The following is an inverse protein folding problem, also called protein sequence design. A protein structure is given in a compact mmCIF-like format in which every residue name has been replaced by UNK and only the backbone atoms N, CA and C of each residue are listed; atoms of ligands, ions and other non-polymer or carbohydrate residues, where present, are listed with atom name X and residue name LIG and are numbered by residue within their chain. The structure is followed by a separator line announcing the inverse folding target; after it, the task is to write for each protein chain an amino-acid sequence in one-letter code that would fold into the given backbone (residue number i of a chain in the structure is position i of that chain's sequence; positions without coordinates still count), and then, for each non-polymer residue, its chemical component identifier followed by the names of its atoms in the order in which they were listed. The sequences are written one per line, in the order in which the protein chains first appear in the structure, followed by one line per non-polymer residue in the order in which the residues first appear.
data_IF_008812818132
#
_entry.id   IF_008812818132
#
_cell.length_a   1.000
_cell.length_b   1.000
_cell.length_c   1.000
_cell.angle_alpha   90.00
_cell.angle_beta   90.00
_cell.angle_gamma   90.00
#
_symmetry.space_group_name_H-M   'P 1'
#
loop_
_entity.id
_entity.type
_entity.pdbx_description
1 polymer ?
#
# COMPACT_ATOMS: atom_id res chain seq x y z
N UNK A 1 5.08 -68.64 96.02
CA UNK A 1 4.27 -67.48 95.46
C UNK A 1 3.16 -67.83 95.24
N UNK A 2 2.15 -67.72 95.83
CA UNK A 2 0.47 -67.99 95.35
C UNK A 2 -0.06 -67.25 94.33
N UNK A 3 -0.52 -68.54 93.05
CA UNK A 3 -0.92 -68.46 91.50
C UNK A 3 -1.70 -66.78 91.56
N UNK A 4 -2.07 -66.53 92.79
CA UNK A 4 -3.17 -64.65 92.86
C UNK A 4 -2.19 -64.06 92.46
N UNK A 5 -0.84 -63.73 92.76
CA UNK A 5 0.56 -62.88 92.82
C UNK A 5 1.14 -62.71 91.59
N UNK A 6 1.10 -64.15 90.54
CA UNK A 6 1.27 -64.06 89.69
C UNK A 6 0.04 -63.59 88.63
N UNK A 7 -0.51 -63.59 88.73
CA UNK A 7 -1.58 -63.22 88.06
C UNK A 7 -1.81 -61.64 87.76
N UNK A 8 -1.61 -60.98 88.80
CA UNK A 8 -1.61 -59.76 89.48
C UNK A 8 -0.53 -58.69 88.94
N UNK A 9 0.64 -59.19 88.98
CA UNK A 9 2.06 -58.74 88.22
C UNK A 9 1.77 -58.98 86.91
N UNK A 10 1.96 -60.11 86.20
CA UNK A 10 1.53 -60.17 84.33
C UNK A 10 0.47 -59.06 83.85
N UNK A 11 -0.36 -59.11 84.95
CA UNK A 11 -1.80 -57.78 84.52
C UNK A 11 -0.79 -55.94 84.46
N UNK A 12 -0.06 -56.44 85.63
CA UNK A 12 0.32 -54.95 85.27
C UNK A 12 1.38 -54.96 84.55
N UNK A 13 2.14 -56.20 84.46
CA UNK A 13 3.07 -56.00 82.88
C UNK A 13 2.76 -55.77 81.91
N UNK A 14 1.51 -56.52 81.44
CA UNK A 14 0.42 -56.12 80.32
C UNK A 14 0.53 -54.52 80.22
N UNK A 15 -0.70 -53.95 80.74
CA UNK A 15 -0.90 -52.73 81.18
C UNK A 15 -0.17 -51.59 80.70
N UNK A 16 1.75 -51.76 81.47
CA UNK A 16 2.80 -51.08 81.35
C UNK A 16 3.42 -50.81 80.01
N UNK A 17 3.16 -52.59 79.39
CA UNK A 17 4.13 -52.69 78.55
C UNK A 17 2.58 -52.11 77.10
N UNK A 18 1.40 -52.30 77.47
CA UNK A 18 0.49 -51.73 76.50
C UNK A 18 0.63 -49.83 76.86
N UNK A 19 0.69 -49.34 77.86
CA UNK A 19 1.14 -48.14 77.74
C UNK A 19 2.57 -47.59 77.18
N UNK A 20 3.35 -48.40 77.16
CA UNK A 20 4.70 -47.89 76.53
C UNK A 20 4.43 -47.80 75.05
N UNK A 21 3.83 -49.14 74.53
CA UNK A 21 3.83 -49.17 73.07
C UNK A 21 3.02 -48.05 72.57
N UNK A 22 1.61 -48.06 73.24
CA UNK A 22 0.83 -46.52 72.44
C UNK A 22 1.72 -45.62 72.93
N UNK A 23 2.52 -44.95 74.10
CA UNK A 23 3.22 -44.07 73.52
C UNK A 23 3.98 -44.13 72.74
N UNK A 24 4.69 -44.94 72.42
CA UNK A 24 5.64 -45.00 71.04
C UNK A 24 5.05 -44.78 69.72
N UNK A 25 4.02 -45.50 69.55
CA UNK A 25 3.05 -45.48 68.53
C UNK A 25 2.55 -43.86 68.35
N UNK A 26 2.38 -42.57 69.20
CA UNK A 26 1.65 -41.92 69.80
C UNK A 26 2.74 -40.74 69.10
N UNK A 27 3.68 -41.24 69.65
CA UNK A 27 5.47 -40.09 69.55
C UNK A 27 5.65 -40.08 68.62
N UNK A 28 5.65 -41.59 67.51
CA UNK A 28 5.75 -41.39 66.39
C UNK A 28 5.30 -40.68 65.25
N UNK A 29 3.91 -41.02 65.49
CA UNK A 29 2.92 -40.05 64.45
C UNK A 29 2.97 -38.41 64.65
N UNK A 30 3.09 -38.24 66.15
CA UNK A 30 3.25 -36.79 66.57
C UNK A 30 5.36 -36.44 65.74
N UNK A 31 6.10 -37.28 65.89
CA UNK A 31 6.99 -36.98 65.35
C UNK A 31 7.11 -37.02 63.43
N UNK A 32 6.55 -37.86 63.07
CA UNK A 32 5.39 -37.47 61.67
C UNK A 32 4.65 -36.54 61.17
N UNK A 33 3.86 -36.19 61.96
CA UNK A 33 3.29 -34.70 61.69
C UNK A 33 4.27 -33.49 61.71
N UNK A 34 5.17 -33.75 62.50
CA UNK A 34 6.11 -32.28 62.83
C UNK A 34 6.93 -32.03 61.38
N UNK A 35 7.61 -33.55 61.17
CA UNK A 35 8.11 -33.37 59.80
C UNK A 35 7.27 -32.83 58.39
N UNK A 36 6.08 -33.14 58.37
CA UNK A 36 5.25 -32.79 57.31
C UNK A 36 4.79 -31.50 57.80
N UNK A 37 4.61 -30.80 58.64
CA UNK A 37 4.43 -29.10 58.65
C UNK A 37 5.65 -28.83 59.05
N UNK A 38 6.63 -29.12 59.08
CA UNK A 38 8.03 -28.37 58.67
C UNK A 38 8.41 -28.44 56.99
N UNK A 39 8.36 -29.33 56.04
CA UNK A 39 7.84 -29.74 54.58
C UNK A 39 6.98 -28.25 54.27
N UNK A 40 5.67 -27.98 54.45
CA UNK A 40 4.99 -27.85 54.54
C UNK A 40 5.09 -26.14 54.21
N UNK A 41 6.06 -26.07 55.54
CA UNK A 41 6.31 -24.32 55.55
C UNK A 41 7.51 -24.16 54.69
N UNK A 42 8.35 -25.00 54.01
CA UNK A 42 9.48 -24.90 53.11
C UNK A 42 8.31 -24.58 51.60
N UNK A 43 7.87 -25.55 51.62
CA UNK A 43 7.18 -25.25 50.24
C UNK A 43 6.18 -23.80 50.32
N UNK A 44 6.01 -23.87 51.36
CA UNK A 44 4.85 -22.35 51.67
C UNK A 44 5.61 -21.32 51.18
N UNK A 45 6.89 -21.02 51.97
CA UNK A 45 8.22 -19.99 51.49
C UNK A 45 8.53 -19.90 50.06
N UNK A 46 8.59 -21.05 49.41
CA UNK A 46 9.15 -21.31 48.03
C UNK A 46 7.83 -20.73 47.09
N UNK A 47 6.80 -20.85 47.41
CA UNK A 47 5.79 -20.93 46.49
C UNK A 47 5.82 -18.76 46.82
N UNK A 48 5.71 -18.49 48.35
CA UNK A 48 5.24 -16.52 48.32
C UNK A 48 6.70 -16.10 47.69
N UNK A 49 8.12 -16.64 47.73
CA UNK A 49 9.53 -16.11 46.80
C UNK A 49 8.94 -16.34 45.57
N UNK A 50 8.21 -17.64 45.06
CA UNK A 50 8.15 -16.98 43.53
C UNK A 50 6.69 -16.40 42.88
N UNK A 51 6.37 -16.02 43.99
CA UNK A 51 4.77 -15.73 43.77
C UNK A 51 5.49 -13.81 43.64
N UNK A 52 6.32 -13.86 44.75
CA UNK A 52 6.86 -12.33 44.45
C UNK A 52 7.95 -12.04 43.05
N UNK A 53 8.80 -12.80 42.80
CA UNK A 53 9.16 -12.94 41.67
C UNK A 53 8.34 -12.91 40.43
N UNK A 54 7.27 -13.43 40.33
CA UNK A 54 6.97 -13.70 38.94
C UNK A 54 5.39 -12.10 38.61
N UNK A 55 5.58 -11.74 40.01
CA UNK A 55 5.12 -10.10 40.16
C UNK A 55 5.63 -9.47 39.65
N UNK A 56 7.67 -9.51 40.07
CA UNK A 56 8.08 -8.40 39.39
C UNK A 56 8.33 -8.65 38.27
N UNK A 57 8.26 -9.58 37.62
CA UNK A 57 8.31 -10.18 36.45
C UNK A 57 7.65 -9.54 35.58
N UNK A 58 6.01 -9.74 35.64
CA UNK A 58 5.03 -9.01 35.41
C UNK A 58 4.73 -7.37 34.86
N UNK A 59 5.52 -6.93 36.37
CA UNK A 59 5.72 -5.34 36.46
C UNK A 59 6.65 -5.21 35.42
N UNK A 60 7.95 -5.58 35.44
CA UNK A 60 9.06 -5.16 34.24
C UNK A 60 8.38 -5.55 32.87
N UNK A 61 7.71 -6.56 32.41
CA UNK A 61 7.06 -6.52 30.53
C UNK A 61 6.29 -5.87 30.53
N UNK A 62 5.42 -5.38 31.46
CA UNK A 62 4.33 -4.51 31.57
C UNK A 62 4.76 -2.83 31.20
N UNK A 63 6.10 -2.90 31.73
CA UNK A 63 6.58 -1.73 31.98
C UNK A 63 7.54 -1.43 30.38
N UNK A 64 8.01 -2.21 29.86
CA UNK A 64 8.41 -2.78 28.96
C UNK A 64 7.66 -2.64 27.63
N UNK A 65 6.35 -2.92 27.28
CA UNK A 65 5.38 -3.17 26.72
C UNK A 65 5.18 -1.97 26.52
N UNK A 66 4.71 -1.02 27.65
CA UNK A 66 4.44 0.12 27.84
C UNK A 66 5.28 1.69 26.90
N UNK A 67 6.75 1.07 27.08
CA UNK A 67 8.14 2.30 26.61
C UNK A 67 7.60 1.22 25.17
N UNK A 68 7.75 0.24 24.70
CA UNK A 68 7.73 -0.20 23.10
C UNK A 68 6.55 0.63 22.25
N UNK A 69 5.41 0.30 22.70
CA UNK A 69 4.02 1.37 22.22
C UNK A 69 4.47 2.83 22.35
N UNK A 70 5.03 3.32 23.54
CA UNK A 70 4.83 4.76 23.47
C UNK A 70 6.39 5.23 22.23
N UNK A 71 7.45 4.51 21.94
CA UNK A 71 8.30 4.59 20.97
C UNK A 71 7.77 4.54 19.53
N UNK A 72 6.85 3.12 19.60
CA UNK A 72 6.39 3.00 18.39
C UNK A 72 5.26 4.32 17.67
N UNK A 73 4.64 4.71 18.91
CA UNK A 73 3.73 5.87 18.61
C UNK A 73 4.54 7.50 17.94
N UNK A 74 5.65 7.21 18.98
CA UNK A 74 6.65 8.60 18.23
C UNK A 74 7.37 7.83 16.67
N UNK A 75 7.12 6.92 16.54
CA UNK A 75 8.14 7.02 15.00
C UNK A 75 7.16 7.09 14.39
N UNK A 76 5.75 6.51 14.41
CA UNK A 76 4.44 7.20 13.51
C UNK A 76 4.58 8.12 13.38
N UNK A 77 4.41 9.39 14.29
CA UNK A 77 4.17 10.85 14.33
C UNK A 77 5.51 11.09 13.39
N UNK A 78 6.69 10.87 13.65
CA UNK A 78 7.74 11.53 13.47
C UNK A 78 7.68 11.04 11.83
N UNK A 79 7.41 10.20 11.51
CA UNK A 79 7.56 9.21 9.71
C UNK A 79 6.18 10.31 9.41
N UNK A 80 5.46 10.58 9.73
CA UNK A 80 4.20 11.14 9.15
C UNK A 80 4.38 12.79 9.10
N UNK A 81 4.84 13.37 10.71
CA UNK A 81 4.69 14.69 10.61
C UNK A 81 5.97 15.54 9.62
N UNK A 82 6.37 15.27 8.77
CA UNK A 82 7.89 15.64 8.22
C UNK A 82 7.85 15.91 6.51
N UNK A 83 6.68 15.15 6.06
CA UNK A 83 6.37 15.04 4.20
C UNK A 83 5.90 16.19 4.04
N UNK A 84 6.14 16.64 2.91
CA UNK A 84 5.38 18.24 2.39
C UNK A 84 4.59 17.84 0.98
N UNK A 85 3.45 18.11 0.75
CA UNK A 85 3.25 18.18 -1.08
C UNK A 85 4.32 19.01 -1.91
N UNK A 86 4.45 18.19 -2.97
CA UNK A 86 5.85 19.24 -3.74
C UNK A 86 4.88 20.30 -4.55
N UNK A 87 5.46 21.29 -5.05
CA UNK A 87 5.10 21.65 -5.88
C UNK A 87 5.16 21.00 -7.32
N UNK A 88 4.17 21.41 -8.19
CA UNK A 88 4.46 20.37 -9.47
C UNK A 88 6.02 20.62 -10.37
N UNK A 89 6.61 21.62 -10.05
CA UNK A 89 8.10 21.46 -10.71
C UNK A 89 8.88 20.84 -10.09
N UNK A 90 8.36 20.42 -8.55
CA UNK A 90 9.39 19.50 -7.66
C UNK A 90 9.32 18.49 -7.99
N UNK A 91 7.82 17.85 -8.47
CA UNK A 91 8.38 16.88 -8.51
C UNK A 91 8.01 16.02 -10.09
N UNK A 92 8.34 17.23 -10.68
CA UNK A 92 8.75 16.80 -11.89
C UNK A 92 10.55 16.64 -12.10
N UNK A 93 11.00 17.57 -11.38
CA UNK A 93 12.48 17.22 -11.40
C UNK A 93 12.74 16.05 -10.27
N UNK A 94 11.73 15.68 -8.90
CA UNK A 94 12.29 14.57 -8.62
C UNK A 94 11.77 13.07 -9.90
N UNK A 95 11.13 13.23 -10.47
CA UNK A 95 10.90 11.98 -11.38
C UNK A 95 11.88 11.91 -12.17
N UNK A 96 12.57 13.20 -12.54
CA UNK A 96 13.28 12.95 -13.95
C UNK A 96 14.59 12.68 -13.05
N UNK A 97 15.32 12.70 -12.01
CA UNK A 97 16.07 12.29 -10.63
C UNK A 97 15.88 10.80 -10.84
N UNK A 98 14.32 10.30 -10.46
CA UNK A 98 14.02 8.92 -9.88
C UNK A 98 14.50 8.03 -11.70
N UNK A 99 14.25 6.98 -11.10
CA UNK A 99 15.12 5.60 -12.48
C UNK A 99 14.09 4.86 -11.96
N UNK A 100 13.20 4.44 -10.97
CA UNK A 100 12.49 3.37 -11.06
C UNK A 100 11.47 2.64 -12.04
N UNK A 101 11.40 3.67 -13.49
CA UNK A 101 10.65 3.46 -14.36
C UNK A 101 11.74 2.64 -15.17
N UNK A 102 13.04 2.67 -15.02
CA UNK A 102 14.42 1.86 -15.49
C UNK A 102 14.36 0.76 -15.41
N UNK A 103 13.80 0.58 -13.83
CA UNK A 103 13.74 -0.69 -13.60
C UNK A 103 12.93 -2.24 -14.56
N UNK A 104 13.54 -3.13 -14.53
CA UNK A 104 13.22 -4.21 -15.50
C UNK A 104 11.81 -4.97 -14.87
N UNK A 105 10.88 -5.37 -15.53
CA UNK A 105 9.77 -5.65 -15.34
C UNK A 105 9.31 -7.29 -14.90
N UNK A 106 9.42 -7.71 -14.09
CA UNK A 106 8.99 -9.11 -14.06
C UNK A 106 7.95 -9.51 -13.52
N UNK A 107 6.95 -10.11 -13.82
CA UNK A 107 5.80 -10.45 -13.43
C UNK A 107 6.08 -11.50 -12.12
N UNK A 108 7.02 -12.35 -11.65
CA UNK A 108 7.33 -13.05 -10.73
C UNK A 108 7.53 -12.47 -9.54
N UNK A 109 8.73 -11.23 -9.60
CA UNK A 109 9.85 -10.50 -8.42
C UNK A 109 9.23 -9.58 -9.10
N UNK A 110 9.00 -8.71 -9.70
CA UNK A 110 9.27 -7.08 -9.72
C UNK A 110 7.97 -7.03 -10.75
N UNK A 111 6.60 -6.69 -10.53
CA UNK A 111 5.87 -6.42 -10.83
C UNK A 111 5.32 -4.90 -10.10
N UNK A 112 3.89 -4.29 -11.02
CA UNK A 112 3.78 -2.85 -10.68
C UNK A 112 3.90 -2.57 -8.71
N UNK A 113 3.45 -3.41 -7.81
CA UNK A 113 3.67 -3.44 -6.96
C UNK A 113 5.21 -2.90 -6.53
N UNK A 114 6.11 -3.53 -6.66
CA UNK A 114 7.42 -3.09 -6.69
C UNK A 114 7.92 -2.12 -7.00
N UNK A 115 7.19 -1.61 -8.62
CA UNK A 115 7.84 0.02 -8.92
C UNK A 115 6.90 0.68 -7.93
N UNK A 116 5.57 0.54 -7.90
CA UNK A 116 5.07 1.47 -6.75
C UNK A 116 5.76 1.64 -5.63
N UNK A 117 6.63 0.53 -4.73
CA UNK A 117 6.87 0.70 -3.39
C UNK A 117 8.02 1.66 -3.32
N UNK A 118 8.46 0.95 -4.60
CA UNK A 118 10.34 2.12 -4.72
C UNK A 118 9.97 3.24 -5.08
N UNK A 119 9.02 3.72 -5.61
CA UNK A 119 8.75 5.26 -5.72
C UNK A 119 8.18 6.06 -4.92
N UNK A 120 7.36 5.21 -4.23
CA UNK A 120 6.72 5.94 -2.81
C UNK A 120 8.00 5.77 -1.85
N UNK A 121 9.20 4.48 -1.37
CA UNK A 121 10.69 5.04 -0.37
C UNK A 121 11.03 6.37 -1.74
N UNK A 122 11.09 6.13 -2.48
CA UNK A 122 12.20 7.01 -3.03
C UNK A 122 11.76 8.94 -2.86
N UNK A 123 10.35 8.77 -3.16
CA UNK A 123 9.86 9.86 -2.42
C UNK A 123 9.79 10.67 -1.37
N UNK A 124 9.47 9.73 -0.30
CA UNK A 124 9.78 9.73 0.83
C UNK A 124 11.22 10.26 1.24
N UNK A 125 12.37 9.58 0.78
CA UNK A 125 13.57 9.74 1.08
C UNK A 125 13.63 10.93 0.29
N UNK A 126 13.39 11.68 -0.37
CA UNK A 126 12.95 13.14 -0.86
C UNK A 126 12.31 14.38 0.03
N UNK A 127 11.77 14.01 1.16
CA UNK A 127 10.65 14.62 2.02
C UNK A 127 9.66 14.47 1.09
N UNK A 128 8.84 13.96 0.00
CA UNK A 128 7.75 14.13 -0.20
C UNK A 128 6.80 13.52 0.26
N UNK A 129 5.19 13.76 0.54
CA UNK A 129 4.07 13.18 0.60
C UNK A 129 3.79 12.34 -0.55
N UNK A 130 3.35 11.19 -0.54
CA UNK A 130 3.38 10.48 -1.49
C UNK A 130 2.28 9.74 -0.78
N UNK A 131 1.51 8.85 -1.67
CA UNK A 131 0.33 7.92 -1.56
C UNK A 131 0.70 6.65 -2.55
N UNK A 132 0.45 5.53 -2.23
CA UNK A 132 0.14 4.34 -3.21
C UNK A 132 -1.67 4.16 -3.37
N UNK A 133 -1.60 3.55 -4.67
CA UNK A 133 -2.58 3.70 -5.09
C UNK A 133 -3.08 2.33 -5.73
N UNK A 134 -4.18 1.58 -5.30
CA UNK A 134 -4.37 0.52 -6.16
C UNK A 134 -6.27 0.70 -6.77
N UNK A 135 -5.63 -0.02 -7.73
CA UNK A 135 -6.93 -0.27 -8.18
C UNK A 135 -7.17 -1.53 -9.00
N UNK A 136 -8.73 -1.31 -8.72
CA UNK A 136 -9.33 -3.00 -9.09
C UNK A 136 -9.92 -3.05 -10.37
N UNK A 137 -9.46 -3.79 -11.31
CA UNK A 137 -10.25 -3.93 -12.62
C UNK A 137 -11.57 -4.70 -12.97
N UNK A 138 -12.49 -4.61 -13.48
CA UNK A 138 -14.18 -5.05 -13.48
C UNK A 138 -13.92 -6.27 -14.61
N UNK A 139 -12.76 -6.39 -14.90
CA UNK A 139 -13.32 -8.00 -15.49
C UNK A 139 -12.03 -8.84 -15.32
N UNK A 140 -12.62 -10.09 -14.72
CA UNK A 140 -12.72 -10.95 -13.87
C UNK A 140 -11.69 -11.63 -14.57
N UNK A 141 -10.34 -11.38 -15.25
CA UNK A 141 -9.22 -12.36 -15.57
C UNK A 141 -8.26 -10.88 -16.02
N UNK A 142 -7.96 -9.91 -15.23
CA UNK A 142 -7.14 -8.93 -15.28
C UNK A 142 -6.76 -8.37 -13.38
N UNK A 143 -5.66 -8.74 -13.70
CA UNK A 143 -5.17 -8.00 -12.28
C UNK A 143 -4.98 -6.83 -11.86
N UNK A 144 -5.22 -6.55 -10.93
CA UNK A 144 -5.33 -4.97 -10.32
C UNK A 144 -3.97 -4.71 -10.45
N UNK A 145 -3.82 -3.05 -10.73
CA UNK A 145 -2.86 -2.06 -10.68
C UNK A 145 -2.66 -1.15 -9.49
N UNK A 146 -1.22 -1.14 -9.12
CA UNK A 146 -0.79 -0.39 -8.34
C UNK A 146 0.16 0.86 -9.13
N UNK A 147 -0.25 2.02 -8.93
CA UNK A 147 0.29 3.30 -8.93
C UNK A 147 0.54 4.24 -8.08
N UNK A 148 1.20 4.94 -7.81
CA UNK A 148 1.41 6.27 -6.53
C UNK A 148 0.44 7.55 -7.15
N UNK A 149 0.42 8.41 -5.98
CA UNK A 149 -0.06 9.58 -6.27
C UNK A 149 0.39 10.76 -5.00
N UNK A 150 0.27 11.90 -5.99
CA UNK A 150 1.42 12.92 -5.19
C UNK A 150 -0.02 14.15 -5.08
N UNK A 151 -0.11 14.55 -3.95
CA UNK A 151 -0.62 16.37 -3.45
C UNK A 151 0.05 17.40 -3.90
N UNK A 152 0.12 17.86 -5.16
CA UNK A 152 0.65 19.24 -5.65
C UNK A 152 -0.28 20.28 -4.60
N UNK A 153 0.67 21.24 -4.85
CA UNK A 153 0.28 22.59 -4.11
C UNK A 153 -0.76 23.51 -5.05
N UNK A 154 -0.13 23.37 -6.42
CA UNK A 154 -0.44 24.15 -7.69
C UNK A 154 -1.31 23.17 -8.87
N UNK A 155 -1.09 21.97 -8.95
CA UNK A 155 -2.12 20.98 -9.91
C UNK A 155 -2.46 20.45 -9.32
N UNK A 156 -3.23 20.30 -8.35
CA UNK A 156 -4.11 19.23 -7.29
C UNK A 156 -3.21 17.51 -7.29
N UNK A 157 -4.22 16.66 -7.42
CA UNK A 157 -3.78 15.07 -7.42
C UNK A 157 -3.09 14.78 -8.79
N UNK A 158 -1.79 14.69 -8.64
CA UNK A 158 -1.11 13.79 -9.97
C UNK A 158 -0.93 12.10 -9.74
N UNK A 159 -1.46 11.35 -10.99
CA UNK A 159 -0.99 10.05 -10.20
C UNK A 159 -0.20 9.29 -11.56
N UNK A 160 0.37 8.89 -10.57
CA UNK A 160 2.17 8.79 -11.65
C UNK A 160 1.88 6.72 -11.75
N UNK A 161 2.00 6.66 -12.67
CA UNK A 161 2.48 5.07 -13.08
C UNK A 161 3.81 4.94 -13.73
N UNK A 162 4.66 4.54 -13.13
CA UNK A 162 5.83 4.45 -12.94
C UNK A 162 6.56 2.74 -13.55
N UNK A 163 5.31 2.12 -13.87
CA UNK A 163 5.79 0.48 -14.01
C UNK A 163 6.69 0.41 -15.46
N UNK A 164 7.51 0.33 -15.45
CA UNK A 164 8.60 -0.03 -16.58
C UNK A 164 8.58 -1.04 -17.37
N UNK A 165 9.36 -1.98 -18.23
CA UNK A 165 9.11 -2.34 -19.19
C UNK A 165 9.97 -3.75 -18.77
N UNK A 166 9.69 -4.61 -19.94
CA UNK A 166 10.58 -6.12 -19.85
C UNK A 166 11.92 -5.91 -20.46
N UNK A 167 12.16 -5.14 -21.10
CA UNK A 167 13.41 -4.71 -21.01
C UNK A 167 14.08 -3.18 -20.09
N UNK A 168 13.60 -2.84 -19.20
CA UNK A 168 13.65 -1.76 -18.40
C UNK A 168 13.89 -0.68 -19.34
N UNK A 169 13.47 -0.44 -19.46
CA UNK A 169 13.47 0.89 -20.97
C UNK A 169 12.01 1.83 -20.17
N UNK A 170 11.08 1.90 -19.33
CA UNK A 170 10.22 2.60 -19.05
C UNK A 170 10.21 3.96 -18.90
N UNK A 171 9.30 4.82 -18.90
CA UNK A 171 8.56 6.14 -18.58
C UNK A 171 7.79 6.23 -17.61
N UNK A 172 7.91 7.64 -16.85
CA UNK A 172 7.57 7.80 -16.08
C UNK A 172 5.79 7.93 -16.82
N UNK A 173 4.52 7.72 -16.37
CA UNK A 173 3.31 7.98 -17.13
C UNK A 173 2.34 8.93 -16.30
N UNK A 174 1.18 10.09 -16.55
CA UNK A 174 0.17 10.35 -15.48
C UNK A 174 -0.58 9.04 -16.13
N UNK A 175 -1.43 8.55 -14.79
CA UNK A 175 -2.84 7.26 -14.96
C UNK A 175 -3.87 8.35 -14.46
N UNK A 176 -4.35 7.66 -15.56
CA UNK A 176 -5.81 8.54 -15.88
C UNK A 176 -7.05 7.67 -15.06
N UNK A 177 -7.77 7.85 -14.23
CA UNK A 177 -8.21 6.78 -12.98
C UNK A 177 -9.75 7.55 -12.83
N UNK A 178 -10.56 6.94 -13.37
CA UNK A 178 -12.39 7.30 -12.72
C UNK A 178 -13.23 5.93 -13.24
N UNK A 179 -13.53 5.63 -11.89
CA UNK A 179 -14.50 4.57 -11.60
C UNK A 179 -15.68 4.48 -12.81
N UNK A 180 -15.88 2.97 -13.49
CA UNK A 180 -16.77 2.81 -14.44
C UNK A 180 -16.58 3.33 -16.13
N UNK A 181 -15.06 4.28 -15.92
CA UNK A 181 -14.40 4.45 -17.39
C UNK A 181 -13.19 3.39 -17.29
N UNK A 182 -12.56 3.39 -18.31
CA UNK A 182 -11.12 2.90 -19.00
C UNK A 182 -10.08 3.44 -18.07
N UNK A 183 -9.20 2.42 -18.31
CA UNK A 183 -7.56 3.03 -16.77
C UNK A 183 -7.02 3.72 -18.41
N UNK A 184 -6.37 4.82 -18.59
CA UNK A 184 -5.79 5.38 -19.17
C UNK A 184 -4.58 5.88 -18.58
N UNK A 185 -3.12 6.13 -19.51
CA UNK A 185 -1.81 6.17 -19.33
C UNK A 185 -1.41 7.62 -20.14
N UNK A 186 -0.92 8.60 -20.48
CA UNK A 186 -0.10 9.51 -21.01
C UNK A 186 1.36 9.62 -20.52
N UNK A 187 2.56 9.46 -21.11
CA UNK A 187 3.34 9.66 -20.77
C UNK A 187 3.48 10.77 -20.66
N UNK A 188 4.43 11.58 -18.66
CA UNK A 188 4.53 12.57 -17.81
C UNK A 188 5.07 13.49 -19.00
N UNK A 189 6.13 13.19 -19.78
CA UNK A 189 6.79 14.09 -20.14
C UNK A 189 6.17 15.21 -21.54
N UNK A 190 5.03 14.03 -22.01
CA UNK A 190 4.46 14.89 -22.61
C UNK A 190 3.39 15.73 -22.73
N UNK A 191 3.06 16.05 -21.45
CA UNK A 191 1.88 16.97 -20.69
C UNK A 191 2.36 18.05 -20.13
N UNK A 192 3.89 18.09 -19.49
CA UNK A 192 4.50 18.62 -19.15
C UNK A 192 4.56 20.74 -19.51
N UNK A 193 4.34 20.50 -20.49
CA UNK A 193 4.13 22.01 -21.23
C UNK A 193 3.00 22.25 -21.90
N UNK A 194 1.57 21.41 -21.46
CA UNK A 194 0.48 21.52 -22.07
C UNK A 194 -0.28 22.40 -21.08
N UNK A 195 -0.79 23.60 -21.54
CA UNK A 195 -1.17 24.68 -21.28
C UNK A 195 -3.61 24.60 -21.31
N UNK A 196 -2.76 24.08 -22.73
CA UNK A 196 -4.51 24.14 -23.58
C UNK A 196 -4.31 22.88 -24.65
N UNK A 197 -5.58 22.54 -24.49
CA UNK A 197 -6.01 21.71 -25.31
C UNK A 197 -6.81 21.69 -27.03
N UNK A 198 -6.62 21.23 -27.73
CA UNK A 198 -7.88 21.27 -28.74
C UNK A 198 -8.84 20.48 -29.02
N UNK A 199 -10.11 21.01 -29.27
CA UNK A 199 -11.55 20.66 -29.18
C UNK A 199 -11.31 19.68 -30.29
N UNK A 200 -11.13 18.16 -30.10
CA UNK A 200 -11.22 17.48 -30.84
C UNK A 200 -12.70 16.53 -30.84
N UNK A 201 -13.84 17.03 -30.15
CA UNK A 201 -15.11 16.53 -30.08
C UNK A 201 -15.98 17.44 -31.07
N UNK A 202 -15.27 17.08 -32.44
CA UNK A 202 -16.06 17.59 -33.72
C UNK A 202 -15.89 17.11 -35.10
N UNK A 203 -16.29 17.59 -36.42
CA UNK A 203 -16.21 16.51 -37.11
C UNK A 203 -15.24 17.44 -38.35
N UNK A 204 -14.57 16.51 -39.04
CA UNK A 204 -13.81 16.99 -40.16
C UNK A 204 -14.25 18.02 -40.61
N UNK A 205 -15.60 17.83 -40.86
CA UNK A 205 -16.01 19.48 -41.75
C UNK A 205 -15.90 20.35 -40.90
N UNK A 206 -16.22 20.73 -39.70
CA UNK A 206 -16.42 21.93 -38.65
C UNK A 206 -15.02 21.40 -38.43
N UNK A 207 -13.93 21.23 -38.44
CA UNK A 207 -12.70 21.00 -38.16
C UNK A 207 -11.81 21.69 -39.48
N UNK A 208 -12.65 21.37 -40.82
CA UNK A 208 -11.79 22.14 -41.68
C UNK A 208 -12.01 23.59 -41.59
N UNK A 209 -12.49 24.23 -40.80
CA UNK A 209 -13.49 25.56 -40.68
C UNK A 209 -12.51 26.22 -39.96
N UNK A 210 -12.46 25.72 -38.76
CA UNK A 210 -11.61 26.42 -37.76
C UNK A 210 -11.32 25.38 -36.55
N UNK A 211 -9.90 25.74 -35.82
CA UNK A 211 -9.76 24.72 -34.61
C UNK A 211 -10.04 26.00 -33.06
N UNK A 212 -10.65 25.19 -32.84
CA UNK A 212 -11.09 25.49 -30.88
C UNK A 212 -9.92 25.23 -29.94
N UNK A 213 -10.06 25.85 -29.39
CA UNK A 213 -8.75 26.01 -27.68
C UNK A 213 -9.73 26.10 -27.02
N UNK A 214 -9.02 25.15 -25.92
CA UNK A 214 -10.15 25.49 -24.11
C UNK A 214 -8.79 24.88 -23.01
N UNK A 215 -8.80 25.47 -21.76
CA UNK A 215 -8.11 25.64 -20.70
C UNK A 215 -8.43 24.11 -20.23
N UNK A 216 -7.80 23.18 -20.17
CA UNK A 216 -8.29 22.03 -19.17
C UNK A 216 -7.22 21.61 -18.05
N UNK A 217 -7.48 21.35 -16.79
CA UNK A 217 -6.46 20.42 -16.70
C UNK A 217 -6.07 19.49 -17.06
N UNK A 218 -4.95 19.07 -17.13
CA UNK A 218 -3.62 18.05 -18.23
C UNK A 218 -4.08 17.28 -17.23
N UNK A 219 -4.20 17.12 -15.92
CA UNK A 219 -4.32 15.08 -15.27
C UNK A 219 -5.82 15.13 -14.72
N UNK A 220 -6.63 15.95 -15.81
CA UNK A 220 -8.28 15.68 -15.39
C UNK A 220 -8.66 14.01 -16.44
N UNK A 221 -9.58 13.93 -15.92
CA UNK A 221 -9.75 12.45 -17.29
C UNK A 221 -10.72 13.27 -18.28
N UNK A 222 -11.22 14.06 -18.35
CA UNK A 222 -11.48 15.14 -19.40
C UNK A 222 -10.61 14.84 -20.64
N UNK A 223 -9.63 15.42 -19.96
CA UNK A 223 -8.50 15.48 -20.97
C UNK A 223 -7.88 14.26 -21.46
N UNK A 224 -7.76 13.21 -20.99
CA UNK A 224 -7.83 11.66 -21.58
C UNK A 224 -8.66 11.36 -22.55
N UNK A 225 -9.47 11.72 -22.25
CA UNK A 225 -10.93 11.37 -23.44
C UNK A 225 -10.54 12.50 -24.25
N UNK A 226 -10.08 13.99 -24.28
CA UNK A 226 -10.30 15.07 -25.20
C UNK A 226 -9.03 14.39 -26.35
N UNK A 227 -7.27 13.85 -26.05
CA UNK A 227 -6.89 13.49 -26.16
C UNK A 227 -7.07 11.73 -27.43
N UNK A 228 -8.02 11.11 -26.83
CA UNK A 228 -8.63 10.18 -27.75
C UNK A 228 -8.95 10.43 -28.73
N UNK A 229 -10.33 11.36 -28.40
CA UNK A 229 -10.94 12.30 -29.65
C UNK A 229 -10.03 12.46 -30.59
N UNK A 230 -8.77 13.51 -30.54
CA UNK A 230 -7.77 14.20 -31.31
C UNK A 230 -7.47 12.82 -31.88
N UNK A 231 -6.75 12.07 -31.47
CA UNK A 231 -6.39 10.50 -32.07
C UNK A 231 -7.47 10.16 -33.22
N UNK A 232 -8.23 9.48 -32.75
CA UNK A 232 -9.76 9.36 -33.84
C UNK A 232 -9.74 10.65 -34.62
N UNK A 233 -10.47 11.76 -34.45
CA UNK A 233 -10.29 12.95 -35.69
C UNK A 233 -9.40 12.53 -36.58
N UNK A 234 -7.91 12.69 -36.06
CA UNK A 234 -6.75 12.75 -36.87
C UNK A 234 -6.77 11.85 -37.67
N UNK A 235 -7.23 10.42 -37.50
CA UNK A 235 -7.17 9.15 -38.09
C UNK A 235 -8.31 9.31 -39.31
N UNK A 236 -9.55 10.01 -38.83
CA UNK A 236 -10.79 10.26 -39.77
C UNK A 236 -10.47 10.97 -40.56
N UNK A 237 -9.63 12.30 -40.42
CA UNK A 237 -9.82 13.39 -40.95
C UNK A 237 -8.61 13.24 -42.47
N UNK A 238 -7.91 12.80 -41.93
CA UNK A 238 -7.02 11.91 -42.95
C UNK A 238 -6.65 11.04 -44.30
N UNK A 239 -8.09 10.38 -43.73
CA UNK A 239 -8.11 9.24 -44.58
C UNK A 239 -8.98 10.54 -45.98
N UNK A 240 -9.01 11.59 -45.53
CA UNK A 240 -10.11 12.16 -46.88
C UNK A 240 -9.07 12.64 -47.84
N UNK A 241 -7.66 12.68 -47.73
CA UNK A 241 -6.53 13.27 -48.43
C UNK A 241 -6.07 11.70 -48.86
N UNK A 242 -6.68 10.14 -48.94
CA UNK A 242 -6.04 9.09 -49.16
C UNK A 242 -6.65 9.05 -50.61
N UNK A 243 -5.91 8.44 -51.62
CA UNK A 243 -5.75 8.28 -53.44
C UNK A 243 -7.09 8.07 -53.61
N UNK A 244 -7.58 7.20 -52.90
CA UNK A 244 -9.30 6.89 -53.41
C UNK A 244 -10.17 6.99 -52.90
N UNK A 245 -10.12 8.41 -52.44
CA UNK A 245 -11.09 9.10 -50.94
C UNK A 245 -12.42 9.56 -51.69
N UNK A 246 -13.47 9.06 -52.41
CA UNK A 246 -14.55 10.02 -52.97
C UNK A 246 -14.90 11.05 -51.86
N UNK A 247 -14.72 10.44 -50.31
CA UNK A 247 -15.19 12.12 -49.06
C UNK A 247 -14.44 13.14 -49.91
N UNK A 248 -13.36 13.11 -50.33
CA UNK A 248 -12.62 14.62 -50.66
C UNK A 248 -13.41 15.80 -51.92
N UNK A 249 -13.89 14.69 -52.64
CA UNK A 249 -15.22 15.73 -53.75
C UNK A 249 -16.24 16.32 -52.64
N UNK A 250 -16.19 15.74 -51.51
CA UNK A 250 -17.46 16.44 -51.16
C UNK A 250 -16.40 18.08 -49.92
N UNK A 251 -15.77 18.41 -50.57
CA UNK A 251 -14.77 19.22 -50.03
C UNK A 251 -14.52 20.27 -50.85
N UNK A 252 -14.53 22.09 -50.52
CA UNK A 252 -13.86 23.17 -51.49
C UNK A 252 -12.44 22.87 -51.78
N UNK A 253 -12.09 23.15 -52.22
CA UNK A 253 -10.57 23.61 -52.59
C UNK A 253 -10.23 24.42 -51.15
N UNK A 254 -10.79 25.74 -50.58
CA UNK A 254 -10.30 26.00 -49.74
C UNK A 254 -10.31 25.36 -48.29
N UNK A 255 -11.47 24.50 -48.28
CA UNK A 255 -11.93 23.75 -46.77
C UNK A 255 -10.72 22.53 -46.92
N UNK A 256 -9.92 22.09 -47.83
CA UNK A 256 -9.13 20.67 -48.17
C UNK A 256 -7.85 21.61 -47.61
N UNK A 257 -7.26 22.79 -48.41
CA UNK A 257 -5.69 23.54 -47.74
C UNK A 257 -6.51 23.87 -46.32
N UNK A 258 -7.28 24.22 -45.99
CA UNK A 258 -7.59 24.27 -43.89
C UNK A 258 -7.54 22.98 -43.56
N UNK A 259 -8.54 21.94 -43.76
CA UNK A 259 -8.39 21.02 -43.32
C UNK A 259 -6.96 20.20 -43.56
N UNK A 260 -5.81 20.53 -44.64
CA UNK A 260 -4.71 20.02 -44.30
C UNK A 260 -4.00 20.70 -43.42
N UNK A 261 -3.89 22.02 -43.46
CA UNK A 261 -3.24 22.88 -42.20
C UNK A 261 -3.49 22.31 -40.96
N UNK A 262 -4.64 22.34 -40.50
CA UNK A 262 -5.23 21.83 -39.13
C UNK A 262 -4.94 20.85 -38.28
N UNK A 263 -5.07 19.63 -39.63
CA UNK A 263 -4.17 18.20 -39.96
C UNK A 263 -2.86 18.15 -39.54
N UNK A 264 -2.08 18.88 -39.51
CA UNK A 264 -0.67 19.51 -39.53
C UNK A 264 -0.33 19.47 -38.01
N UNK A 265 -1.31 20.93 -37.57
CA UNK A 265 -1.15 21.05 -36.57
C UNK A 265 -1.62 20.48 -35.72
N UNK A 266 -2.69 19.24 -35.48
CA UNK A 266 -3.08 18.22 -34.45
C UNK A 266 -2.31 17.28 -35.03
N UNK A 267 -1.65 16.97 -36.03
CA UNK A 267 -0.07 16.11 -36.10
C UNK A 267 1.29 16.47 -35.26
N UNK A 268 1.03 17.76 -35.38
CA UNK A 268 2.31 18.37 -34.77
C UNK A 268 1.69 18.23 -32.76
N UNK A 269 0.84 18.46 -32.29
CA UNK A 269 0.45 18.50 -30.70
C UNK A 269 0.31 16.96 -30.82
N UNK A 270 0.01 16.21 -31.20
CA UNK A 270 -0.26 15.08 -31.01
C UNK A 270 1.56 14.14 -30.75
N UNK A 271 2.43 14.64 -31.69
CA UNK A 271 3.71 13.55 -31.67
C UNK A 271 4.40 15.18 -31.02
N UNK A 272 4.46 15.88 -30.76
CA UNK A 272 5.24 16.88 -29.64
C UNK A 272 4.56 15.72 -28.34
N UNK A 273 3.83 15.49 -28.14
CA UNK A 273 3.13 14.58 -26.75
C UNK A 273 3.67 13.00 -27.51
N UNK A 274 4.07 12.97 -27.84
CA UNK A 274 4.74 11.22 -28.36
C UNK A 274 3.71 10.33 -27.40
N UNK A 275 2.34 10.52 -27.72
CA UNK A 275 1.16 9.47 -27.27
C UNK A 275 0.90 8.51 -28.16
N UNK A 276 2.14 7.83 -27.36
CA UNK A 276 2.57 6.61 -28.40
C UNK A 276 2.19 5.84 -27.52
N UNK A 277 1.44 5.25 -26.43
CA UNK A 277 0.39 4.36 -25.43
C UNK A 277 -0.72 4.79 -24.97
N UNK A 278 -1.55 4.74 -25.58
CA UNK A 278 -3.33 5.16 -24.65
C UNK A 278 -3.61 3.78 -24.44
N UNK A 279 -3.33 3.04 -23.27
CA UNK A 279 -4.28 2.29 -22.22
C UNK A 279 -4.38 1.11 -22.48
N UNK A 280 -4.20 0.12 -21.14
CA UNK A 280 -4.71 -1.08 -21.62
C UNK A 280 -6.21 -0.82 -21.37
N UNK A 281 -7.07 -1.51 -22.65
CA UNK A 281 -8.43 -1.71 -22.10
C UNK A 281 -9.55 -2.65 -21.02
N UNK A 282 -8.93 -1.94 -19.83
CA UNK A 282 -9.58 -2.42 -18.50
C UNK A 282 -10.26 -1.43 -18.37
N UNK A 283 -11.88 -1.68 -17.41
CA UNK A 283 -12.13 -0.84 -16.55
C UNK A 283 -12.13 -0.78 -15.15
N UNK A 284 -11.99 0.44 -14.63
CA UNK A 284 -12.05 1.03 -13.59
C UNK A 284 -13.01 0.55 -12.81
N UNK A 285 -12.57 -0.20 -11.78
CA UNK A 285 -13.92 -1.21 -10.86
C UNK A 285 -13.67 0.06 -9.54
N UNK A 286 -12.68 0.38 -8.87
CA UNK A 286 -12.47 1.07 -7.56
C UNK A 286 -11.00 0.72 -7.44
N UNK A 287 -11.06 2.68 -6.62
CA UNK A 287 -9.60 2.70 -6.29
C UNK A 287 -9.92 3.17 -5.06
N UNK A 288 -8.54 2.68 -4.03
CA UNK A 288 -8.23 2.76 -3.13
C UNK A 288 -6.72 3.73 -2.61
N UNK A 289 -6.57 4.37 -1.76
CA UNK A 289 -5.55 5.49 -1.80
C UNK A 289 -4.74 5.34 -0.36
N UNK A 290 -4.01 5.05 -0.42
CA UNK A 290 -2.72 5.07 1.04
C UNK A 290 -1.69 5.67 0.82
N UNK A 291 -1.88 6.83 2.21
CA UNK A 291 -0.71 8.13 2.68
C UNK A 291 0.21 7.46 3.18
#
# INVERSE_FOLDING_TARGET
MKSSQIYVLLLVFIILAGSAYLFLILNNQVQQKSTELAGLSIIKAELENTSRSLAADISDCRAQLTHTQQAYKQLLQSKQANFTNPLFKELVSFLEADKTEKTQYNEQTYDCTGFSLDLYKNSRAHGFKSGIVEIEFAETNNAGHMINVFQTHDKGRVFIDVAGTKEGKGEDKVGYIKPGKPYGTLPFASILNTTTAIDCNTTCRVFAKEIDYFDLDVFSYAFFENTKQCITLYNNCSRIFAIDSSERAEYTSEEQNKLFAHLQELYVYLDKKHISYISKNVTVKSIQIYW
#
